data_IF_341642098083
#
_entry.id   IF_341642098083
#
_cell.length_a   1.000
_cell.length_b   1.000
_cell.length_c   1.000
_cell.angle_alpha   90.00
_cell.angle_beta   90.00
_cell.angle_gamma   90.00
#
_symmetry.space_group_name_H-M   'P 1'
#
loop_
_entity.id
_entity.type
_entity.pdbx_description
1 polymer ?
#
# COMPACT_ATOMS: atom_id res chain seq x y z
N UNK A 1 15.24 -86.64 6.29
CA UNK A 1 14.12 -85.74 5.71
C UNK A 1 13.24 -84.83 6.04
N UNK A 2 13.31 -83.29 5.15
CA UNK A 2 12.53 -82.45 5.61
C UNK A 2 12.10 -81.71 6.91
N UNK A 3 12.23 -80.08 6.74
CA UNK A 3 12.23 -79.13 7.55
C UNK A 3 11.47 -78.62 8.69
N UNK A 4 11.89 -77.59 9.27
CA UNK A 4 12.28 -76.26 9.03
C UNK A 4 13.05 -75.48 9.90
N UNK A 5 13.12 -74.09 9.51
CA UNK A 5 14.05 -73.06 10.32
C UNK A 5 13.07 -72.48 11.70
N UNK A 6 13.92 -72.01 11.97
CA UNK A 6 13.90 -71.64 13.96
C UNK A 6 13.18 -70.18 13.98
N UNK A 7 12.59 -70.02 14.31
CA UNK A 7 11.36 -68.19 15.25
C UNK A 7 12.45 -67.61 15.61
N UNK A 8 12.43 -66.35 15.15
CA UNK A 8 12.32 -64.99 15.70
C UNK A 8 13.38 -64.42 16.22
N UNK A 9 14.40 -64.10 15.48
CA UNK A 9 15.30 -62.73 15.96
C UNK A 9 14.54 -61.52 16.26
N UNK A 10 14.45 -61.13 17.35
CA UNK A 10 14.13 -59.72 17.36
C UNK A 10 14.82 -58.85 17.43
N UNK A 11 15.33 -58.26 16.06
CA UNK A 11 15.92 -57.07 15.91
C UNK A 11 15.38 -56.02 16.03
N UNK A 12 15.68 -55.52 16.84
CA UNK A 12 14.96 -53.89 17.22
C UNK A 12 15.44 -52.57 16.26
N UNK A 13 14.39 -52.58 15.42
CA UNK A 13 14.30 -51.60 13.99
C UNK A 13 14.14 -50.29 14.72
N UNK A 14 15.35 -49.90 15.59
CA UNK A 14 14.98 -48.12 15.64
C UNK A 14 14.91 -47.66 14.19
N UNK A 15 14.11 -47.19 13.66
CA UNK A 15 13.56 -46.82 12.97
C UNK A 15 13.91 -45.43 13.36
N UNK A 16 14.66 -44.68 13.54
CA UNK A 16 15.01 -43.64 13.17
C UNK A 16 14.27 -42.88 12.29
N UNK A 17 12.88 -42.22 12.41
CA UNK A 17 12.53 -41.19 12.36
C UNK A 17 13.69 -40.00 12.35
N UNK A 18 13.91 -40.01 11.45
CA UNK A 18 14.90 -38.45 10.82
C UNK A 18 13.66 -37.82 10.37
N UNK A 19 13.03 -37.05 11.63
CA UNK A 19 12.01 -35.98 10.79
C UNK A 19 13.18 -35.04 9.87
N UNK A 20 13.47 -35.17 8.78
CA UNK A 20 13.35 -34.25 8.12
C UNK A 20 12.33 -33.19 8.07
N UNK A 21 12.30 -32.32 8.25
CA UNK A 21 11.12 -31.26 8.04
C UNK A 21 11.23 -30.92 6.86
N UNK A 22 11.15 -31.75 5.60
CA UNK A 22 10.92 -31.37 4.06
C UNK A 22 9.52 -31.06 3.78
N UNK A 23 9.20 -29.64 3.26
CA UNK A 23 8.49 -28.94 2.79
C UNK A 23 7.24 -28.82 2.65
N UNK A 24 6.46 -27.97 3.82
CA UNK A 24 5.73 -27.40 3.90
C UNK A 24 5.83 -25.50 3.65
N UNK A 25 7.26 -25.05 2.90
CA UNK A 25 7.05 -24.16 2.55
C UNK A 25 7.52 -24.18 1.17
N UNK A 26 6.18 -24.20 0.19
CA UNK A 26 6.42 -24.14 -0.92
C UNK A 26 6.11 -22.80 -1.95
N UNK A 27 7.69 -22.16 -1.91
CA UNK A 27 7.74 -21.31 -2.84
C UNK A 27 6.88 -21.18 -4.19
N UNK A 28 6.26 -20.55 -4.35
CA UNK A 28 5.41 -20.42 -5.76
C UNK A 28 5.92 -21.04 -6.95
N UNK A 29 5.87 -21.42 -8.05
CA UNK A 29 6.58 -21.43 -9.12
C UNK A 29 7.20 -20.33 -9.93
N UNK A 30 7.74 -20.33 -10.53
CA UNK A 30 8.40 -19.07 -11.15
C UNK A 30 8.82 -17.16 -9.94
N UNK A 31 8.51 -17.95 -8.92
CA UNK A 31 8.79 -16.69 -7.41
C UNK A 31 10.25 -17.38 -7.28
N UNK A 32 10.44 -16.42 -6.26
CA UNK A 32 11.97 -16.43 -5.82
C UNK A 32 11.34 -15.93 -4.35
N UNK A 33 11.98 -17.23 -2.95
CA UNK A 33 11.78 -16.65 -1.62
C UNK A 33 13.04 -16.76 -0.85
N UNK A 34 13.50 -15.56 -0.20
CA UNK A 34 14.91 -15.41 0.17
C UNK A 34 14.94 -15.69 1.32
N UNK A 35 13.71 -15.35 2.01
CA UNK A 35 13.09 -15.84 3.68
C UNK A 35 12.20 -16.83 3.13
N UNK A 36 11.72 -17.71 4.51
CA UNK A 36 10.45 -18.18 4.91
C UNK A 36 8.38 -17.78 4.55
N UNK A 37 8.79 -16.09 5.12
CA UNK A 37 7.99 -15.01 4.82
C UNK A 37 7.82 -14.31 3.80
N UNK A 38 8.93 -14.22 2.70
CA UNK A 38 9.21 -13.25 1.58
C UNK A 38 8.92 -14.29 0.52
N UNK A 39 7.86 -13.57 -0.47
CA UNK A 39 7.96 -13.58 -1.87
C UNK A 39 7.93 -12.97 -2.73
N UNK A 40 9.14 -13.57 -3.60
CA UNK A 40 9.53 -12.14 -4.81
C UNK A 40 9.06 -13.05 -6.16
N UNK A 41 7.79 -12.03 -6.96
CA UNK A 41 7.57 -12.56 -8.33
C UNK A 41 8.24 -11.52 -9.29
N UNK A 42 8.94 -10.94 -9.78
CA UNK A 42 9.07 -9.64 -10.35
C UNK A 42 9.61 -10.01 -11.76
N UNK A 43 9.42 -9.36 -12.24
CA UNK A 43 9.54 -9.57 -14.34
C UNK A 43 8.78 -10.75 -14.68
N UNK A 44 8.42 -10.96 -14.35
CA UNK A 44 7.50 -12.74 -14.55
C UNK A 44 5.93 -12.12 -15.65
N UNK A 45 6.08 -11.09 -15.96
CA UNK A 45 5.13 -10.69 -16.90
C UNK A 45 3.52 -11.54 -16.54
N UNK A 46 3.30 -11.47 -15.22
CA UNK A 46 2.02 -12.19 -14.56
C UNK A 46 1.14 -11.36 -15.06
N UNK A 47 0.04 -11.91 -15.98
CA UNK A 47 -1.17 -10.58 -16.18
C UNK A 47 -2.47 -10.78 -14.73
N UNK A 48 -2.10 -11.23 -13.95
CA UNK A 48 -2.94 -11.13 -12.91
C UNK A 48 -2.13 -11.54 -11.35
N UNK A 49 -2.34 -11.38 -10.41
CA UNK A 49 -1.94 -11.93 -8.90
C UNK A 49 -2.10 -13.44 -9.07
N UNK A 50 -1.17 -14.18 -9.06
CA UNK A 50 -0.75 -15.61 -8.68
C UNK A 50 -1.53 -16.09 -7.32
N UNK A 51 -2.63 -17.09 -7.76
CA UNK A 51 -3.08 -17.95 -6.24
C UNK A 51 -2.43 -18.65 -5.43
N UNK A 52 -1.00 -19.23 -5.75
CA UNK A 52 -0.65 -19.85 -4.74
C UNK A 52 0.39 -19.58 -4.23
N UNK A 53 -0.19 -18.07 -3.39
CA UNK A 53 1.05 -17.75 -2.27
C UNK A 53 0.38 -18.15 -1.26
N UNK A 54 1.84 -18.58 -0.32
CA UNK A 54 1.67 -18.76 0.88
C UNK A 54 1.04 -17.82 2.21
N UNK A 55 -0.08 -18.44 2.78
CA UNK A 55 -0.65 -17.90 3.89
C UNK A 55 -0.19 -17.07 5.08
N UNK A 56 1.17 -17.15 5.19
CA UNK A 56 1.77 -17.00 6.26
C UNK A 56 2.91 -16.03 5.32
N UNK A 57 2.89 -15.43 4.02
CA UNK A 57 3.55 -14.39 3.72
C UNK A 57 3.48 -13.43 4.62
N UNK A 58 4.76 -12.37 5.05
CA UNK A 58 4.35 -11.14 5.74
C UNK A 58 5.37 -10.41 4.20
N UNK A 59 5.80 -10.45 3.51
CA UNK A 59 6.51 -9.28 2.43
C UNK A 59 6.26 -10.37 1.14
N UNK A 60 5.46 -9.37 -0.04
CA UNK A 60 5.13 -9.61 -1.05
C UNK A 60 5.32 -8.75 -1.94
N UNK A 61 6.42 -9.57 -3.19
CA UNK A 61 6.97 -8.28 -4.12
C UNK A 61 6.24 -8.69 -5.17
N UNK A 62 5.68 -8.02 -6.44
CA UNK A 62 4.54 -8.64 -7.55
C UNK A 62 4.91 -7.39 -8.52
N UNK A 63 6.12 -6.70 -7.96
CA UNK A 63 6.52 -5.53 -9.08
C UNK A 63 6.97 -5.79 -10.16
N UNK A 64 6.76 -4.89 -11.43
CA UNK A 64 6.97 -4.89 -12.92
C UNK A 64 6.67 -6.33 -13.20
N UNK A 65 5.65 -6.32 -13.13
CA UNK A 65 4.66 -7.50 -13.88
C UNK A 65 3.67 -7.02 -14.81
N UNK A 66 2.82 -7.55 -15.82
CA UNK A 66 1.49 -6.48 -16.59
C UNK A 66 0.44 -7.09 -15.32
N UNK A 67 -0.04 -7.00 -14.38
CA UNK A 67 -1.24 -7.11 -14.02
C UNK A 67 -1.83 -6.09 -14.06
N UNK A 68 -3.33 -6.16 -14.74
CA UNK A 68 -4.24 -5.28 -15.63
C UNK A 68 -5.07 -4.85 -14.08
N UNK A 69 -5.59 -6.02 -13.27
CA UNK A 69 -6.46 -5.73 -12.10
C UNK A 69 -6.23 -6.29 -11.21
N UNK A 70 -7.07 -5.82 -9.78
CA UNK A 70 -7.06 -7.14 -8.67
C UNK A 70 -8.33 -6.90 -8.61
N UNK A 71 -8.35 -7.90 -8.29
CA UNK A 71 -10.13 -8.73 -7.95
C UNK A 71 -10.17 -9.21 -5.74
N UNK A 72 -10.89 -9.04 -5.86
CA UNK A 72 -11.91 -9.14 -4.19
C UNK A 72 -10.87 -10.59 -3.72
N UNK A 73 -10.62 -11.24 -4.38
CA UNK A 73 -9.96 -12.49 -3.78
C UNK A 73 -8.30 -12.83 -3.56
N UNK A 74 -7.74 -11.72 -4.42
CA UNK A 74 -6.52 -12.15 -5.05
C UNK A 74 -5.36 -11.95 -3.81
N UNK A 75 -5.77 -11.64 -2.81
CA UNK A 75 -4.78 -11.28 -1.12
C UNK A 75 -6.27 -11.60 -0.31
N UNK A 76 -6.91 -11.91 -0.37
CA UNK A 76 -7.97 -12.43 0.78
C UNK A 76 -7.74 -13.33 1.99
N UNK A 77 -6.77 -14.13 1.72
CA UNK A 77 -5.80 -15.08 2.52
C UNK A 77 -4.90 -14.66 2.99
N UNK A 78 -4.40 -13.75 2.44
CA UNK A 78 -2.77 -13.21 3.32
C UNK A 78 -2.87 -12.14 4.33
N UNK A 79 -3.26 -12.45 5.41
CA UNK A 79 -3.66 -11.71 6.41
C UNK A 79 -2.45 -11.45 7.59
N UNK A 80 -1.46 -11.90 7.49
CA UNK A 80 -0.48 -11.88 8.05
C UNK A 80 0.64 -10.77 6.83
N UNK A 81 0.23 -10.61 6.12
CA UNK A 81 0.67 -9.53 5.04
C UNK A 81 1.37 -8.15 5.25
N UNK A 82 2.25 -7.71 5.65
CA UNK A 82 2.86 -6.35 6.11
C UNK A 82 3.13 -5.54 5.31
N UNK A 83 3.95 -6.14 3.91
CA UNK A 83 4.23 -5.41 2.82
C UNK A 83 3.83 -5.68 1.27
N UNK A 84 3.38 -5.17 0.68
CA UNK A 84 2.68 -5.48 -0.43
C UNK A 84 3.48 -4.50 -1.84
N UNK A 85 4.16 -5.74 -2.81
CA UNK A 85 4.83 -4.43 -3.27
C UNK A 85 3.95 -4.78 -5.08
N UNK A 86 3.39 -3.87 -5.59
CA UNK A 86 2.67 -4.11 -6.83
C UNK A 86 2.96 -2.66 -8.28
N UNK A 87 4.46 -2.24 -7.21
CA UNK A 87 5.11 -1.09 -8.51
C UNK A 87 5.28 -1.48 -9.67
N UNK A 88 5.10 -0.34 -10.58
CA UNK A 88 5.40 -1.13 -12.41
C UNK A 88 4.91 -2.06 -13.00
N UNK A 89 3.06 -1.78 -12.79
CA UNK A 89 2.32 -2.62 -12.99
C UNK A 89 1.39 -2.54 -14.31
N UNK A 90 0.54 -2.94 -14.69
CA UNK A 90 -0.76 -2.36 -15.83
C UNK A 90 -2.17 -2.32 -14.69
N UNK A 91 -1.80 -2.07 -13.42
CA UNK A 91 -3.05 -1.58 -12.77
C UNK A 91 -3.90 -0.46 -12.98
N UNK A 92 -5.17 -0.52 -13.37
CA UNK A 92 -5.82 0.31 -14.10
C UNK A 92 -7.33 0.12 -13.12
N UNK A 93 -7.59 -0.45 -12.59
CA UNK A 93 -8.86 -1.32 -11.54
C UNK A 93 -8.19 -1.98 -10.47
N UNK A 94 -8.69 -1.48 -8.89
CA UNK A 94 -8.42 -2.55 -7.69
C UNK A 94 -10.29 -2.59 -7.69
N UNK A 95 -10.51 -3.69 -7.14
CA UNK A 95 -12.25 -4.57 -6.62
C UNK A 95 -12.24 -3.49 -5.11
N UNK A 96 -13.58 -3.79 -4.89
CA UNK A 96 -13.63 -2.53 -3.92
C UNK A 96 -13.38 -4.07 -2.76
N UNK A 97 -13.06 -3.80 -1.46
CA UNK A 97 -12.42 -5.00 -0.78
C UNK A 97 -11.16 -5.65 -1.13
N UNK A 98 -10.72 -5.76 -1.98
CA UNK A 98 -9.58 -6.50 -2.35
C UNK A 98 -8.58 -6.49 -1.33
N UNK A 99 -8.83 -5.42 -0.32
CA UNK A 99 -7.28 -5.35 0.52
C UNK A 99 -7.73 -5.60 1.88
N UNK A 100 -9.29 -6.14 2.32
CA UNK A 100 -10.07 -5.79 3.43
C UNK A 100 -9.71 -6.35 4.56
N UNK A 101 -9.22 -7.39 4.57
CA UNK A 101 -8.37 -8.87 5.29
C UNK A 101 -6.72 -8.35 5.54
N UNK A 102 -6.28 -7.61 5.22
CA UNK A 102 -4.91 -7.27 5.01
C UNK A 102 -4.30 -6.41 6.18
N UNK A 103 -5.41 -6.91 7.10
CA UNK A 103 -5.19 -6.21 8.52
C UNK A 103 -3.80 -5.42 9.59
N UNK A 104 -2.61 -6.44 8.93
CA UNK A 104 -1.10 -6.30 9.26
C UNK A 104 -0.37 -5.34 8.35
N UNK A 105 -1.17 -5.26 7.05
CA UNK A 105 -0.57 -4.37 6.48
C UNK A 105 -0.09 -2.75 6.65
N UNK A 106 1.46 -2.62 6.38
CA UNK A 106 1.99 -1.76 6.77
C UNK A 106 2.55 -0.89 5.75
N UNK A 107 2.64 -1.51 4.32
CA UNK A 107 3.28 -0.70 3.37
C UNK A 107 2.84 -1.04 2.13
N UNK A 108 2.05 -0.35 1.51
CA UNK A 108 1.50 -0.94 0.17
C UNK A 108 2.10 0.38 -1.34
N UNK A 109 2.67 -0.27 -1.82
CA UNK A 109 3.16 0.18 -3.09
C UNK A 109 2.14 -0.08 -4.33
N UNK A 110 1.60 0.94 -5.06
CA UNK A 110 1.10 1.09 -6.27
C UNK A 110 1.57 2.24 -7.20
N UNK A 111 2.55 2.35 -6.61
CA UNK A 111 3.31 3.55 -7.55
C UNK A 111 3.84 3.14 -8.81
N UNK A 112 3.81 3.87 -10.16
CA UNK A 112 3.79 3.24 -11.57
C UNK A 112 3.26 2.49 -11.93
N UNK A 113 1.51 2.83 -12.09
CA UNK A 113 0.46 2.31 -12.93
C UNK A 113 -0.56 2.98 -13.56
N UNK A 114 -1.74 2.24 -13.82
CA UNK A 114 -2.56 2.96 -14.04
C UNK A 114 -4.14 3.37 -13.66
N UNK A 115 -3.88 3.76 -11.95
CA UNK A 115 -5.15 4.19 -11.59
C UNK A 115 -5.28 5.64 -11.85
N UNK A 116 -6.71 5.53 -11.81
CA UNK A 116 -7.50 7.11 -12.31
C UNK A 116 -8.01 7.62 -11.05
N UNK A 117 -8.65 7.26 -10.49
CA UNK A 117 -9.87 7.67 -9.20
C UNK A 117 -8.90 6.68 -8.04
N UNK A 118 -9.32 7.07 -6.56
CA UNK A 118 -9.56 7.04 -5.19
C UNK A 118 -10.90 7.10 -4.42
N UNK A 119 -11.70 5.82 -4.87
CA UNK A 119 -12.99 5.63 -3.47
C UNK A 119 -12.43 5.50 -2.37
N UNK A 120 -13.67 5.32 -1.66
CA UNK A 120 -13.51 5.15 -0.06
C UNK A 120 -13.28 3.46 0.53
N UNK A 121 -13.69 2.73 -0.46
CA UNK A 121 -13.84 1.33 -0.47
C UNK A 121 -12.07 0.72 -0.94
N UNK A 122 -11.59 1.57 -1.73
CA UNK A 122 -10.21 0.98 -1.66
C UNK A 122 -9.23 0.62 -1.03
N UNK A 123 -9.14 1.49 0.01
CA UNK A 123 -7.99 1.15 0.93
C UNK A 123 -8.92 0.03 2.12
N UNK A 124 -10.48 0.46 2.64
CA UNK A 124 -11.13 -0.48 3.34
C UNK A 124 -10.01 -1.04 4.00
N UNK A 125 -9.99 -1.37 5.63
CA UNK A 125 -9.98 -2.19 6.31
C UNK A 125 -8.27 -2.01 6.76
N UNK A 126 -7.51 -1.03 5.89
CA UNK A 126 -6.11 -1.32 6.07
C UNK A 126 -5.60 -0.41 7.45
N UNK A 127 -6.17 -0.62 8.42
CA UNK A 127 -5.85 -0.16 9.53
C UNK A 127 -4.50 0.19 9.67
N UNK A 128 -3.63 -0.70 9.77
CA UNK A 128 -2.30 -0.84 10.27
C UNK A 128 -1.56 0.14 9.40
N UNK A 129 -2.09 0.62 8.20
CA UNK A 129 -0.75 0.56 6.73
C UNK A 129 -0.33 2.31 7.37
N UNK A 130 0.87 2.68 6.99
CA UNK A 130 1.62 3.66 7.72
C UNK A 130 2.11 4.05 6.62
N UNK A 131 2.29 3.70 5.08
CA UNK A 131 2.93 4.08 4.15
C UNK A 131 1.91 3.60 2.99
N UNK A 132 1.56 4.27 1.89
CA UNK A 132 0.91 4.57 0.82
C UNK A 132 1.92 5.01 -0.13
N UNK A 133 2.00 4.50 -1.10
CA UNK A 133 2.49 4.77 -2.47
C UNK A 133 1.44 4.70 -3.69
N UNK A 134 1.21 5.78 -4.28
CA UNK A 134 0.20 6.03 -5.39
C UNK A 134 1.17 7.25 -6.38
N UNK A 135 2.32 7.15 -6.44
CA UNK A 135 2.62 8.15 -7.15
C UNK A 135 3.01 7.67 -8.82
N UNK A 136 2.90 8.43 -9.56
CA UNK A 136 3.28 7.90 -11.35
C UNK A 136 2.07 6.98 -11.51
N UNK A 137 0.71 7.90 -11.18
CA UNK A 137 -0.33 7.12 -11.80
C UNK A 137 -1.41 8.23 -12.39
N UNK A 138 -2.36 7.90 -12.63
CA UNK A 138 -2.87 8.98 -13.15
C UNK A 138 -4.71 9.44 -12.64
N UNK A 139 -4.39 9.45 -11.71
CA UNK A 139 -5.45 9.51 -10.59
C UNK A 139 -5.67 11.29 -10.71
N UNK A 140 -6.81 11.40 -11.38
CA UNK A 140 -7.03 13.04 -11.79
C UNK A 140 -8.24 13.60 -10.45
N UNK A 141 -8.91 11.92 -9.32
CA UNK A 141 -9.78 12.61 -8.37
C UNK A 141 -9.70 11.56 -7.47
N UNK A 142 -9.71 12.41 -6.31
CA UNK A 142 -9.92 11.33 -5.14
C UNK A 142 -11.30 11.76 -4.63
N UNK A 143 -11.88 10.96 -3.98
CA UNK A 143 -13.32 11.22 -3.21
C UNK A 143 -13.17 11.15 -1.84
N UNK A 144 -13.89 12.19 -1.28
CA UNK A 144 -14.22 12.84 0.10
C UNK A 144 -14.00 11.80 1.09
N UNK A 145 -13.30 11.40 1.98
CA UNK A 145 -13.06 10.71 2.67
C UNK A 145 -12.29 8.85 2.40
N UNK A 146 -11.60 9.36 1.46
CA UNK A 146 -11.00 8.00 0.58
C UNK A 146 -10.25 7.31 1.69
N UNK A 147 -9.43 7.99 2.07
CA UNK A 147 -8.33 7.24 3.45
C UNK A 147 -8.99 7.57 4.83
N UNK A 148 -10.29 7.45 5.09
CA UNK A 148 -10.73 7.37 6.70
C UNK A 148 -10.73 5.86 7.05
N UNK A 149 -10.29 5.58 8.07
CA UNK A 149 -9.88 4.67 8.57
C UNK A 149 -8.62 3.78 8.74
N UNK A 150 -8.04 4.67 8.00
CA UNK A 150 -6.21 4.28 7.58
C UNK A 150 -5.77 4.85 8.86
N UNK A 151 -5.99 4.39 10.24
CA UNK A 151 -5.83 5.37 11.33
C UNK A 151 -3.91 5.83 11.87
N UNK A 152 -3.70 4.61 11.26
CA UNK A 152 -1.67 4.57 11.12
C UNK A 152 -0.94 4.85 10.00
N UNK A 153 -2.06 5.56 9.29
CA UNK A 153 -1.04 6.37 7.68
C UNK A 153 -0.47 7.48 8.36
N UNK A 154 0.95 7.31 7.81
CA UNK A 154 1.90 8.68 8.06
C UNK A 154 2.43 9.40 7.18
N UNK A 155 2.43 8.38 5.90
CA UNK A 155 2.80 8.70 4.70
C UNK A 155 2.36 8.60 3.58
N UNK A 156 1.76 9.39 2.91
CA UNK A 156 1.25 9.38 1.41
C UNK A 156 1.92 10.09 0.00
N UNK A 157 2.12 9.30 -0.81
CA UNK A 157 2.63 9.77 -1.83
C UNK A 157 1.50 9.53 -3.34
N UNK A 158 1.34 10.91 -3.17
CA UNK A 158 0.72 11.18 -4.66
C UNK A 158 1.27 11.89 -6.04
N UNK A 159 2.56 12.05 -5.44
CA UNK A 159 3.29 12.98 -6.87
C UNK A 159 3.30 12.30 -8.13
N UNK A 160 3.36 12.56 -9.43
CA UNK A 160 3.39 12.72 -10.39
C UNK A 160 2.05 12.22 -10.86
N UNK A 161 0.65 13.15 -10.53
CA UNK A 161 -0.09 12.48 -10.72
C UNK A 161 -0.94 13.52 -11.53
N UNK A 162 -2.78 13.42 -11.73
CA UNK A 162 -3.21 14.52 -12.07
C UNK A 162 -4.48 15.10 -11.38
N UNK A 163 -4.46 15.21 -10.47
CA UNK A 163 -5.08 16.10 -9.70
C UNK A 163 -4.83 17.24 -10.18
N UNK A 164 -6.48 17.88 -10.14
CA UNK A 164 -6.76 19.40 -10.46
C UNK A 164 -7.49 19.84 -8.73
N UNK A 165 -7.82 19.36 -8.11
CA UNK A 165 -8.79 19.96 -6.55
C UNK A 165 -8.80 19.02 -5.83
N UNK A 166 -8.55 19.55 -4.63
CA UNK A 166 -8.78 18.27 -3.57
C UNK A 166 -9.91 19.38 -2.32
N UNK A 167 -10.86 18.39 -2.23
CA UNK A 167 -11.89 18.80 -1.23
C UNK A 167 -11.32 18.89 -0.01
N UNK A 168 -11.60 19.38 1.12
CA UNK A 168 -11.13 19.44 2.29
C UNK A 168 -11.38 18.40 3.00
N UNK A 169 -11.82 17.63 2.77
CA UNK A 169 -12.24 16.26 3.44
C UNK A 169 -11.73 15.00 2.68
N UNK A 170 -10.61 15.10 2.01
CA UNK A 170 -10.23 14.16 1.18
C UNK A 170 -9.16 13.22 2.05
N UNK A 171 -8.31 14.15 2.87
CA UNK A 171 -7.38 13.74 3.84
C UNK A 171 -7.49 13.01 5.16
N UNK A 172 -9.08 12.88 5.49
CA UNK A 172 -9.48 12.28 6.70
C UNK A 172 -8.61 11.13 7.01
N UNK A 173 -8.23 10.63 7.46
CA UNK A 173 -7.77 9.19 8.03
C UNK A 173 -8.47 8.52 9.23
N UNK A 174 -9.32 9.46 10.28
CA UNK A 174 -9.69 9.69 11.72
C UNK A 174 -11.02 10.60 11.80
N UNK A 175 -12.12 9.47 11.62
CA UNK A 175 -13.73 10.27 11.83
C UNK A 175 -13.94 9.40 13.15
N UNK A 176 -14.33 10.35 14.34
CA UNK A 176 -14.65 10.25 15.60
C UNK A 176 -16.36 10.56 15.74
N UNK A 177 -17.71 9.94 15.77
CA UNK A 177 -18.70 10.14 16.13
C UNK A 177 -19.43 10.90 15.13
N UNK A 178 -18.74 11.36 13.88
CA UNK A 178 -19.16 11.47 12.99
C UNK A 178 -18.95 13.05 12.64
N UNK A 179 -18.31 13.68 13.75
CA UNK A 179 -18.49 15.47 14.16
C UNK A 179 -16.94 15.71 14.14
N UNK A 180 -15.72 14.83 14.81
CA UNK A 180 -14.59 14.89 15.18
C UNK A 180 -13.61 14.50 13.77
N UNK A 181 -12.88 15.49 13.10
CA UNK A 181 -12.17 14.54 11.69
C UNK A 181 -10.86 15.16 11.85
N UNK A 182 -9.89 13.95 12.01
CA UNK A 182 -8.46 14.28 11.73
C UNK A 182 -7.70 13.58 10.66
N UNK A 183 -6.74 14.39 10.50
CA UNK A 183 -5.47 13.18 9.29
C UNK A 183 -4.36 13.59 10.35
N UNK A 184 -4.21 11.77 10.29
CA UNK A 184 -2.15 11.15 10.76
C UNK A 184 -1.50 11.23 10.13
N UNK A 185 -1.54 11.95 9.19
CA UNK A 185 -0.63 12.50 8.07
C UNK A 185 0.65 13.30 8.55
N UNK A 186 1.89 12.95 8.61
CA UNK A 186 2.80 13.18 8.86
C UNK A 186 3.46 13.44 7.22
N UNK A 187 3.81 13.11 6.01
CA UNK A 187 4.37 13.31 5.04
C UNK A 187 3.22 13.24 3.89
N UNK A 188 3.47 14.21 3.25
CA UNK A 188 2.07 14.25 2.27
C UNK A 188 2.90 15.38 1.10
N UNK A 189 2.73 14.28 -0.34
CA UNK A 189 3.52 14.37 -1.43
C UNK A 189 2.40 14.73 -2.50
N UNK A 190 2.44 15.99 -3.17
CA UNK A 190 1.35 16.18 -4.12
C UNK A 190 2.03 16.88 -5.08
N UNK A 191 3.54 16.99 -5.19
CA UNK A 191 3.97 17.79 -6.41
C UNK A 191 3.76 16.83 -7.59
N UNK A 192 4.23 17.21 -8.81
CA UNK A 192 3.97 17.12 -9.95
C UNK A 192 2.58 16.89 -10.18
N UNK A 193 1.58 17.57 -10.02
CA UNK A 193 -0.28 17.80 -10.25
C UNK A 193 -0.44 18.72 -11.32
N UNK A 194 -1.52 18.72 -11.16
CA UNK A 194 -2.85 19.86 -11.85
C UNK A 194 -3.20 20.35 -11.43
N UNK A 195 -2.65 21.29 -9.85
CA UNK A 195 -3.75 22.03 -8.69
C UNK A 195 -3.35 23.25 -9.13
N UNK A 196 -4.16 23.86 -9.51
CA UNK A 196 -4.22 25.57 -9.52
C UNK A 196 -4.22 26.19 -8.82
N UNK A 197 -4.73 25.88 -7.29
CA UNK A 197 -5.49 26.49 -6.24
C UNK A 197 -5.35 25.24 -4.87
N UNK A 198 -5.59 25.73 -3.57
CA UNK A 198 -6.33 24.90 -2.49
C UNK A 198 -7.80 25.00 -2.25
N UNK A 199 -8.25 24.84 -1.91
CA UNK A 199 -9.48 25.48 -0.52
C UNK A 199 -9.26 25.95 -0.10
N UNK A 200 -9.57 26.74 0.92
CA UNK A 200 -9.44 27.23 2.26
C UNK A 200 -9.95 26.00 3.31
N UNK A 201 -9.11 25.44 3.86
CA UNK A 201 -9.66 23.88 5.05
C UNK A 201 -8.81 23.24 4.61
N UNK A 202 -8.11 22.29 3.44
CA UNK A 202 -7.67 21.76 2.82
C UNK A 202 -6.55 21.34 3.94
N UNK A 203 -5.99 22.15 4.45
CA UNK A 203 -5.28 21.87 5.53
C UNK A 203 -5.30 21.76 7.25
N UNK A 204 -7.02 22.38 7.34
CA UNK A 204 -7.24 22.11 8.50
C UNK A 204 -7.30 21.27 9.74
N UNK A 205 -6.96 19.75 9.00
CA UNK A 205 -7.50 18.36 9.77
C UNK A 205 -6.01 17.88 10.10
N UNK A 206 -4.59 18.60 9.88
CA UNK A 206 -3.58 18.06 9.75
C UNK A 206 -3.11 18.60 11.09
N UNK A 207 -2.77 17.55 12.06
CA UNK A 207 -2.60 17.94 13.42
C UNK A 207 -1.24 17.47 13.42
N UNK A 208 -0.40 16.55 12.77
CA UNK A 208 1.28 15.79 12.58
C UNK A 208 1.81 16.22 11.42
N UNK A 209 1.42 17.23 10.53
CA UNK A 209 1.89 17.05 9.57
C UNK A 209 3.18 17.84 9.32
N UNK A 210 4.44 17.11 9.00
CA UNK A 210 5.77 17.66 9.25
C UNK A 210 6.43 17.81 7.37
N UNK A 211 6.03 17.19 6.61
CA UNK A 211 6.47 17.45 5.64
C UNK A 211 5.40 17.98 4.59
N UNK A 212 5.09 18.51 3.25
CA UNK A 212 4.45 18.83 2.70
C UNK A 212 4.66 19.28 1.48
N UNK A 213 4.63 18.65 0.22
CA UNK A 213 5.48 18.85 -1.11
C UNK A 213 4.49 19.18 -2.09
N UNK A 214 4.54 20.46 -2.86
CA UNK A 214 3.77 20.77 -3.15
C UNK A 214 3.95 21.89 -4.93
N UNK A 215 5.39 21.29 -4.91
CA UNK A 215 5.87 21.83 -6.24
C UNK A 215 5.73 21.45 -7.19
N UNK A 216 6.34 22.15 -8.81
CA UNK A 216 5.87 21.71 -9.94
C UNK A 216 4.44 21.22 -10.36
N UNK A 217 3.24 22.36 -10.04
CA UNK A 217 1.67 22.67 -9.73
C UNK A 217 1.72 23.73 -10.39
N UNK A 218 0.66 23.67 -11.42
CA UNK A 218 0.39 25.35 -11.88
C UNK A 218 -0.62 26.27 -11.27
N UNK A 219 0.21 26.57 -9.98
CA UNK A 219 -0.39 27.07 -8.72
C UNK A 219 -0.45 28.80 -9.83
N UNK A 220 -2.07 29.04 -9.47
CA UNK A 220 -2.25 30.56 -9.75
C UNK A 220 -2.08 31.48 -8.56
N UNK A 221 -1.18 32.43 -8.91
CA UNK A 221 -1.26 33.79 -7.95
C UNK A 221 -1.79 34.56 -7.96
N UNK A 222 -2.74 34.27 -7.39
CA UNK A 222 -4.57 35.63 -6.83
C UNK A 222 -4.64 35.44 -5.28
N UNK A 223 -5.80 36.20 -5.26
CA UNK A 223 -6.30 36.35 -3.73
C UNK A 223 -6.29 34.58 -3.20
N UNK A 224 -6.83 33.56 -3.88
CA UNK A 224 -7.11 32.38 -3.35
C UNK A 224 -6.23 31.88 -2.86
N UNK A 225 -4.76 32.29 -3.54
CA UNK A 225 -3.77 31.21 -2.76
C UNK A 225 -2.86 32.10 -1.28
N UNK A 226 -3.89 33.59 -1.21
CA UNK A 226 -3.18 34.23 -0.02
C UNK A 226 -3.12 33.22 1.44
N UNK A 227 -4.26 32.46 1.46
CA UNK A 227 -3.84 32.13 2.85
C UNK A 227 -3.22 30.99 2.99
N UNK A 228 -2.92 30.08 1.39
CA UNK A 228 -1.51 29.18 1.63
C UNK A 228 -0.19 29.96 2.25
N UNK A 229 -0.07 30.86 1.79
CA UNK A 229 0.84 31.26 1.93
C UNK A 229 1.07 32.05 3.47
N UNK A 230 -0.32 32.50 4.19
CA UNK A 230 -0.03 32.61 5.34
C UNK A 230 0.03 31.20 6.30
N UNK A 231 -0.37 30.76 5.51
CA UNK A 231 0.00 29.44 6.58
C UNK A 231 1.39 28.50 6.45
N UNK A 232 1.67 28.88 5.47
CA UNK A 232 3.49 28.50 5.08
C UNK A 232 4.32 29.08 6.30
N UNK A 233 3.73 30.21 6.25
CA UNK A 233 4.66 31.21 6.83
C UNK A 233 4.10 31.23 8.37
N UNK A 234 3.29 30.73 9.17
CA UNK A 234 3.17 30.46 10.72
C UNK A 234 3.36 28.82 10.84
N UNK A 235 3.41 27.94 9.67
CA UNK A 235 4.29 26.89 10.33
C UNK A 235 5.72 26.50 9.62
N UNK A 236 6.51 28.22 9.25
CA UNK A 236 7.80 28.16 9.06
C UNK A 236 8.92 27.05 10.25
N UNK A 237 9.50 26.13 10.00
CA UNK A 237 10.48 25.19 11.06
C UNK A 237 9.92 24.25 11.48
N UNK A 238 8.31 23.50 11.32
CA UNK A 238 7.55 22.88 12.17
C UNK A 238 7.36 22.03 10.99
N UNK A 239 6.88 22.45 9.32
CA UNK A 239 6.60 22.08 8.42
C UNK A 239 8.03 22.20 7.21
N UNK A 240 8.35 21.11 6.76
CA UNK A 240 9.14 21.35 5.74
C UNK A 240 7.38 21.56 4.70
N UNK A 241 7.73 22.88 4.13
CA UNK A 241 7.03 23.06 2.98
C UNK A 241 7.59 23.32 1.60
N UNK A 242 7.34 22.25 0.82
CA UNK A 242 8.34 22.54 -0.57
C UNK A 242 7.57 22.76 -1.52
N UNK A 243 6.95 23.96 -1.17
CA UNK A 243 6.11 24.84 -2.27
C UNK A 243 6.85 25.81 -3.72
N UNK A 244 8.06 26.02 -3.37
CA UNK A 244 9.23 26.66 -3.88
C UNK A 244 10.15 26.84 -4.14
N UNK A 245 10.64 25.32 -4.35
CA UNK A 245 11.88 24.98 -4.80
C UNK A 245 12.00 24.93 -6.13
N UNK A 246 12.28 26.09 -6.50
CA UNK A 246 12.73 27.11 -8.58
C UNK A 246 12.88 26.54 -9.25
N UNK A 247 11.48 26.76 -10.22
CA UNK A 247 12.27 27.47 -11.24
C UNK A 247 11.85 28.72 -11.69
#
# INVERSE_FOLDING_TARGET
>A
ALVGVPALLKLAAFSLLLILPSCLYACPRSCSCPNPKEVHCTFRHFPSAPRNIPKDTERLNLGYNSIGNIGSSDFANLRQLEMLMLHGNDIASVSSGSFYHLRSLQILKLSYNKLKRVDPSLFEGLTSLVRLHLDHNLIDFIEPFSFNGLTSLKLLQLEANRLRDLHPQTFITVSVLGTFWTSGLRHLHLADNQLEYLLPGTLQHFSKLEVLSLHRNPWTCDCHLQWLLEWDKNHEGETSLIVFSNH
#
